data_IF_868697333942
#
_entry.id   IF_868697333942
#
_cell.length_a   1.000
_cell.length_b   1.000
_cell.length_c   1.000
_cell.angle_alpha   90.00
_cell.angle_beta   90.00
_cell.angle_gamma   90.00
#
_symmetry.space_group_name_H-M   'P 1'
#
loop_
_entity.id
_entity.type
_entity.pdbx_description
1 polymer ?
#
# COMPACT_ATOMS: atom_id res chain seq x y z
N UNK A 1 32.20 -10.66 36.58
CA UNK A 1 30.97 -10.31 36.48
C UNK A 1 30.76 -12.16 34.95
N UNK A 2 29.94 -12.97 35.87
CA UNK A 2 29.63 -13.92 34.65
C UNK A 2 28.98 -13.22 33.41
N UNK A 3 29.38 -13.46 32.44
CA UNK A 3 28.53 -12.91 30.75
C UNK A 3 28.76 -14.19 30.54
N UNK A 4 27.07 -14.18 30.70
CA UNK A 4 26.05 -15.61 29.56
C UNK A 4 25.95 -14.73 28.38
N UNK A 5 26.28 -16.14 27.25
CA UNK A 5 25.89 -16.00 25.81
C UNK A 5 25.58 -17.32 25.89
N UNK A 6 24.18 -17.11 24.60
CA UNK A 6 23.43 -18.20 24.26
C UNK A 6 24.79 -18.86 23.47
N UNK A 7 24.66 -20.31 22.87
CA UNK A 7 25.16 -20.78 21.88
C UNK A 7 24.96 -20.83 20.20
N UNK A 8 23.75 -19.79 19.86
CA UNK A 8 23.64 -19.45 18.99
C UNK A 8 24.67 -18.35 18.67
N UNK A 9 24.82 -17.17 19.62
CA UNK A 9 25.89 -16.12 19.50
C UNK A 9 27.65 -16.73 19.60
N UNK A 10 27.42 -17.61 20.58
CA UNK A 10 28.99 -18.70 20.63
C UNK A 10 29.13 -18.94 19.45
N UNK A 11 28.74 -19.81 18.58
CA UNK A 11 29.17 -20.10 17.09
C UNK A 11 29.23 -19.08 16.13
N UNK A 12 28.25 -17.79 16.58
CA UNK A 12 28.67 -16.38 15.26
C UNK A 12 29.83 -16.04 16.01
N UNK A 13 30.08 -15.80 16.79
CA UNK A 13 31.13 -15.03 17.28
C UNK A 13 32.75 -15.86 17.08
N UNK A 14 32.55 -17.11 17.71
CA UNK A 14 33.84 -17.90 17.39
C UNK A 14 33.78 -18.32 15.85
N UNK A 15 32.81 -18.11 14.70
CA UNK A 15 33.17 -18.20 13.13
C UNK A 15 33.07 -20.21 13.04
N UNK A 16 32.58 -20.75 14.34
CA UNK A 16 32.71 -22.30 14.46
C UNK A 16 30.65 -22.74 13.65
N UNK A 17 30.50 -23.64 13.68
CA UNK A 17 29.18 -24.30 13.03
C UNK A 17 28.48 -24.97 14.64
N UNK A 18 27.30 -24.29 14.99
CA UNK A 18 26.42 -24.95 15.77
C UNK A 18 26.54 -26.60 16.15
N UNK A 19 26.67 -27.16 15.37
CA UNK A 19 27.29 -28.44 15.73
C UNK A 19 28.45 -28.78 16.23
N UNK A 20 29.68 -28.19 15.61
CA UNK A 20 30.53 -28.04 16.15
C UNK A 20 30.77 -27.48 17.61
N UNK A 21 30.07 -26.63 17.88
CA UNK A 21 30.07 -26.27 19.54
C UNK A 21 28.99 -26.92 20.29
N UNK A 22 28.29 -27.49 19.88
CA UNK A 22 27.55 -29.10 20.53
C UNK A 22 28.25 -29.89 20.43
N UNK A 23 29.16 -30.61 19.93
CA UNK A 23 30.20 -31.55 20.11
C UNK A 23 30.81 -31.24 21.20
N UNK A 24 31.87 -30.28 21.01
CA UNK A 24 32.67 -29.48 22.06
C UNK A 24 32.07 -29.63 23.31
N UNK A 25 30.83 -29.21 23.73
CA UNK A 25 29.98 -29.35 24.91
C UNK A 25 29.70 -31.16 25.37
N UNK A 26 29.33 -31.89 24.46
CA UNK A 26 29.24 -33.31 24.67
C UNK A 26 30.52 -34.06 25.06
N UNK A 27 32.12 -33.57 24.32
CA UNK A 27 33.30 -34.10 24.09
C UNK A 27 33.76 -33.12 25.73
N UNK A 28 33.09 -32.39 26.81
CA UNK A 28 33.38 -31.73 27.63
C UNK A 28 34.45 -30.96 27.34
N UNK A 29 34.39 -30.54 26.28
CA UNK A 29 35.81 -29.18 26.47
C UNK A 29 35.31 -27.99 26.79
N UNK A 30 34.16 -27.57 26.62
CA UNK A 30 33.26 -26.55 26.90
C UNK A 30 32.28 -26.56 27.68
N UNK A 31 32.30 -25.96 29.04
CA UNK A 31 31.68 -25.97 29.57
C UNK A 31 30.02 -25.30 29.33
N UNK A 32 28.87 -25.52 29.65
CA UNK A 32 27.21 -24.48 29.28
C UNK A 32 26.38 -24.82 30.65
N UNK A 33 25.45 -23.69 30.57
CA UNK A 33 24.29 -23.95 31.49
C UNK A 33 23.39 -23.12 30.90
N UNK A 34 22.15 -24.29 30.46
CA UNK A 34 21.01 -23.78 30.47
C UNK A 34 20.98 -22.96 28.78
N UNK A 35 21.93 -24.01 27.44
CA UNK A 35 22.46 -23.35 26.58
C UNK A 35 23.20 -22.21 26.42
N UNK A 36 23.47 -21.74 27.58
CA UNK A 36 24.42 -20.43 27.96
C UNK A 36 25.80 -20.87 27.98
N UNK A 37 26.93 -20.52 28.01
CA UNK A 37 28.40 -20.01 28.04
C UNK A 37 28.88 -18.99 28.33
N UNK A 38 29.56 -19.26 29.76
CA UNK A 38 30.19 -18.22 30.56
C UNK A 38 31.37 -17.15 29.47
N UNK A 39 31.93 -16.23 29.40
CA UNK A 39 32.30 -15.60 28.46
C UNK A 39 33.76 -16.44 29.13
N UNK A 40 34.18 -16.32 30.52
CA UNK A 40 35.44 -16.62 30.56
C UNK A 40 35.55 -18.08 30.20
N UNK A 41 35.11 -18.73 30.02
CA UNK A 41 35.29 -20.17 29.42
C UNK A 41 35.05 -20.15 28.19
N UNK A 42 34.70 -19.28 27.30
CA UNK A 42 34.34 -19.10 25.98
C UNK A 42 35.95 -18.32 25.30
N UNK A 43 36.40 -17.58 26.37
CA UNK A 43 38.17 -17.20 25.91
C UNK A 43 39.16 -17.98 26.80
N UNK A 44 38.32 -19.27 27.37
CA UNK A 44 39.79 -20.36 27.61
C UNK A 44 40.25 -21.23 26.80
N UNK A 45 38.85 -21.69 26.06
CA UNK A 45 38.71 -22.52 24.76
C UNK A 45 39.21 -21.96 23.58
N UNK A 46 38.40 -20.43 23.50
CA UNK A 46 38.98 -19.64 22.27
C UNK A 46 39.91 -18.43 22.63
N UNK A 47 40.76 -18.00 23.02
CA UNK A 47 41.43 -16.57 23.46
C UNK A 47 41.52 -15.62 22.19
N UNK A 48 40.92 -15.96 21.06
CA UNK A 48 41.47 -14.96 19.92
C UNK A 48 40.29 -14.16 19.90
N UNK A 49 38.59 -14.44 20.93
CA UNK A 49 37.57 -14.09 20.34
C UNK A 49 37.57 -12.54 20.49
N UNK A 50 37.70 -11.70 19.55
CA UNK A 50 36.83 -10.55 19.74
C UNK A 50 35.95 -9.99 19.93
N UNK A 51 35.43 -9.72 21.43
CA UNK A 51 33.69 -9.60 21.49
C UNK A 51 33.40 -7.75 21.79
N UNK A 52 32.55 -7.74 20.74
CA UNK A 52 32.47 -6.23 20.55
C UNK A 52 30.63 -6.61 20.78
N UNK A 53 30.17 -6.07 22.10
CA UNK A 53 28.41 -5.72 22.31
C UNK A 53 27.78 -4.91 21.55
N UNK A 54 28.23 -4.06 20.29
CA UNK A 54 27.40 -2.65 19.92
C UNK A 54 26.59 -3.35 18.70
N UNK A 55 26.90 -4.13 17.81
CA UNK A 55 25.88 -4.98 16.47
C UNK A 55 24.89 -4.87 16.57
N UNK A 56 24.42 -5.82 17.62
CA UNK A 56 22.41 -6.14 17.60
C UNK A 56 21.57 -5.59 18.22
N UNK A 57 22.26 -4.70 19.07
CA UNK A 57 21.29 -3.83 19.96
C UNK A 57 20.59 -2.62 18.75
N UNK A 58 21.95 -2.15 18.33
CA UNK A 58 21.88 -1.21 17.21
C UNK A 58 20.78 -1.65 16.12
N UNK A 59 20.89 -2.79 15.86
CA UNK A 59 20.05 -3.56 14.82
C UNK A 59 18.65 -3.61 15.24
N UNK A 60 18.80 -3.61 16.44
CA UNK A 60 17.40 -4.10 17.12
C UNK A 60 16.28 -2.65 17.05
N UNK A 61 17.28 -1.68 17.42
CA UNK A 61 16.83 -0.33 17.43
C UNK A 61 16.54 0.25 16.21
N UNK A 62 17.48 0.47 15.67
CA UNK A 62 17.07 0.50 13.50
C UNK A 62 15.65 -0.03 13.90
N UNK A 63 15.07 -1.25 13.88
CA UNK A 63 13.87 -2.50 13.49
C UNK A 63 12.81 -1.53 14.16
N UNK A 64 13.27 -0.96 15.54
CA UNK A 64 12.11 -0.99 15.85
C UNK A 64 11.63 0.97 15.75
N UNK A 65 12.86 1.27 14.94
CA UNK A 65 12.66 3.06 14.96
C UNK A 65 11.76 2.94 13.33
N UNK A 66 12.39 1.64 12.19
CA UNK A 66 11.97 1.35 11.14
C UNK A 66 10.42 1.61 11.45
N UNK A 67 10.09 0.03 11.89
CA UNK A 67 8.10 0.15 12.32
C UNK A 67 7.42 0.84 13.40
N UNK A 68 8.40 1.72 14.20
CA UNK A 68 7.36 2.90 14.94
C UNK A 68 7.21 3.91 13.56
N UNK A 69 8.00 4.51 12.64
CA UNK A 69 7.77 5.33 11.86
C UNK A 69 7.18 5.08 10.56
N UNK A 70 6.84 3.96 10.46
CA UNK A 70 5.78 2.77 9.34
C UNK A 70 4.50 3.24 9.82
N UNK A 71 4.31 3.29 11.01
CA UNK A 71 3.18 2.89 12.14
C UNK A 71 2.63 4.30 12.25
N UNK A 72 3.19 5.15 12.86
CA UNK A 72 2.96 6.71 12.89
C UNK A 72 2.69 6.87 11.28
N UNK A 73 3.32 6.81 10.20
CA UNK A 73 2.32 7.13 9.11
C UNK A 73 1.37 6.69 8.76
N UNK A 74 0.96 5.49 9.04
CA UNK A 74 -0.11 4.65 8.77
C UNK A 74 -1.70 5.34 9.93
N UNK A 75 -1.09 6.12 10.69
CA UNK A 75 -1.92 6.58 11.61
C UNK A 75 -2.10 8.20 12.42
N UNK A 76 -1.19 8.39 11.58
CA UNK A 76 -1.33 10.88 11.63
C UNK A 76 -1.91 10.60 10.60
N UNK A 77 -3.36 11.74 10.84
CA UNK A 77 -3.75 12.21 9.89
C UNK A 77 -3.06 13.23 8.87
N UNK A 78 -3.11 13.42 7.80
CA UNK A 78 -2.22 14.20 6.99
C UNK A 78 -2.50 16.18 7.22
N UNK A 79 -1.71 17.17 7.31
CA UNK A 79 -1.73 18.33 7.22
C UNK A 79 -3.41 18.57 6.84
N UNK A 80 -4.07 19.29 7.45
CA UNK A 80 -5.33 20.60 7.32
C UNK A 80 -4.94 20.84 5.81
N UNK A 81 -4.15 21.64 5.73
CA UNK A 81 -3.59 22.02 4.42
C UNK A 81 -4.16 21.11 3.01
N UNK A 82 -3.01 19.95 3.43
CA UNK A 82 -3.30 18.56 2.13
C UNK A 82 -4.44 18.01 2.30
N UNK A 83 -4.92 17.92 3.40
CA UNK A 83 -6.89 17.62 2.83
C UNK A 83 -7.50 18.49 2.38
N UNK A 84 -7.50 19.43 3.13
CA UNK A 84 -8.16 20.64 2.25
C UNK A 84 -7.92 20.97 0.93
N UNK A 85 -6.46 20.77 0.21
CA UNK A 85 -6.43 20.60 -1.23
C UNK A 85 -7.08 19.39 -2.12
N UNK A 86 -6.69 18.28 -1.03
CA UNK A 86 -7.73 17.39 -1.49
C UNK A 86 -9.30 16.95 -1.90
N UNK A 87 -9.71 17.74 -0.43
CA UNK A 87 -11.19 18.00 -0.50
C UNK A 87 -11.21 19.05 -1.69
N UNK A 88 -10.30 19.89 -2.04
CA UNK A 88 -10.76 20.74 -3.33
C UNK A 88 -11.00 20.00 -4.65
N UNK A 89 -9.65 18.92 -4.63
CA UNK A 89 -9.48 18.55 -6.00
C UNK A 89 -10.80 17.47 -6.18
N UNK A 90 -11.28 17.20 -5.19
CA UNK A 90 -12.44 15.70 -5.10
C UNK A 90 -13.96 16.60 -5.50
N UNK A 91 -13.91 17.62 -4.73
CA UNK A 91 -15.35 18.81 -5.31
C UNK A 91 -15.09 19.15 -6.54
N UNK A 92 -13.98 19.65 -7.19
CA UNK A 92 -14.36 19.66 -8.55
C UNK A 92 -14.23 18.53 -9.44
N UNK A 93 -13.68 17.60 -8.90
CA UNK A 93 -14.01 16.21 -9.93
C UNK A 93 -15.50 16.02 -9.53
N UNK A 94 -16.10 16.14 -8.52
CA UNK A 94 -17.38 15.57 -8.44
C UNK A 94 -17.82 16.79 -9.14
N UNK A 95 -17.85 17.97 -8.93
CA UNK A 95 -18.81 19.21 -9.71
C UNK A 95 -18.79 18.76 -11.48
N UNK A 96 -17.49 18.37 -11.93
CA UNK A 96 -17.65 18.04 -13.17
C UNK A 96 -18.40 16.84 -13.52
N UNK A 97 -18.66 15.74 -12.76
CA UNK A 97 -19.07 14.34 -12.88
C UNK A 97 -20.90 14.43 -12.87
N UNK A 98 -20.79 15.88 -11.97
CA UNK A 98 -22.45 15.96 -11.88
C UNK A 98 -22.79 16.49 -13.08
N UNK A 99 -22.15 17.70 -13.38
CA UNK A 99 -22.72 17.97 -14.28
C UNK A 99 -22.99 17.51 -16.00
N UNK A 100 -21.88 16.38 -16.36
CA UNK A 100 -22.27 15.63 -17.25
C UNK A 100 -22.97 14.54 -17.07
N UNK A 101 -23.51 14.35 -15.54
CA UNK A 101 -24.96 13.43 -15.46
C UNK A 101 -26.13 14.22 -15.84
N UNK A 102 -25.76 15.16 -15.03
CA UNK A 102 -27.19 16.71 -15.26
C UNK A 102 -27.83 16.45 -16.87
N UNK A 103 -26.22 17.06 -18.04
CA UNK A 103 -26.45 16.80 -19.32
C UNK A 103 -26.84 15.56 -19.89
N UNK A 104 -26.41 14.75 -19.55
CA UNK A 104 -26.65 13.24 -20.29
C UNK A 104 -28.72 12.78 -19.77
N UNK A 105 -28.63 13.23 -18.52
CA UNK A 105 -30.35 13.61 -18.33
C UNK A 105 -31.25 14.12 -19.25
N UNK A 106 -30.63 15.28 -19.43
CA UNK A 106 -31.19 16.39 -20.33
C UNK A 106 -31.41 15.70 -21.35
N UNK A 107 -30.16 15.12 -22.06
CA UNK A 107 -30.49 14.50 -23.50
C UNK A 107 -31.16 13.06 -23.90
N UNK A 108 -31.28 12.13 -22.72
CA UNK A 108 -32.19 11.37 -23.02
C UNK A 108 -33.53 11.35 -22.61
N UNK A 109 -33.78 12.75 -21.57
CA UNK A 109 -35.24 13.15 -21.79
C UNK A 109 -35.85 13.65 -22.79
N UNK A 110 -35.26 14.32 -23.77
CA UNK A 110 -35.24 15.00 -24.73
C UNK A 110 -35.19 13.94 -26.18
N UNK A 111 -34.46 12.53 -25.84
CA UNK A 111 -34.67 11.74 -26.50
C UNK A 111 -36.12 11.17 -26.57
N UNK A 112 -36.38 10.74 -25.43
CA UNK A 112 -37.93 10.56 -24.66
C UNK A 112 -39.05 11.05 -25.93
N UNK A 113 -38.99 12.90 -25.41
CA UNK A 113 -39.75 13.58 -25.99
C UNK A 113 -39.47 13.53 -27.68
N UNK A 114 -38.36 12.81 -28.06
CA UNK A 114 -38.55 12.94 -29.52
C UNK A 114 -38.90 11.63 -30.31
N UNK A 115 -39.25 10.59 -28.89
CA UNK A 115 -39.69 9.14 -29.87
C UNK A 115 -40.91 9.59 -29.63
N UNK A 116 -41.86 10.00 -28.91
CA UNK A 116 -42.85 10.67 -28.37
C UNK A 116 -43.85 11.34 -29.85
N UNK A 117 -42.64 12.13 -29.93
CA UNK A 117 -43.33 12.91 -31.39
C UNK A 117 -43.35 12.27 -32.96
N UNK A 118 -41.80 11.14 -32.45
CA UNK A 118 -42.74 10.01 -34.00
C UNK A 118 -43.42 9.15 -34.08
N UNK A 119 -43.79 8.53 -32.92
CA UNK A 119 -45.15 8.07 -32.34
C UNK A 119 -46.21 8.18 -32.45
N UNK A 120 -46.56 9.60 -32.37
CA UNK A 120 -47.57 10.56 -32.50
C UNK A 120 -47.29 10.87 -34.08
N UNK A 121 -46.68 10.85 -34.81
CA UNK A 121 -46.59 11.65 -35.80
C UNK A 121 -46.86 10.78 -36.87
N UNK A 122 -47.37 9.55 -37.34
CA UNK A 122 -47.45 8.62 -38.04
C UNK A 122 -48.60 8.51 -38.99
N UNK A 123 -48.07 9.52 -40.27
CA UNK A 123 -48.63 8.62 -42.00
C UNK A 123 -47.70 8.56 -42.41
N UNK A 124 -46.89 7.60 -43.25
CA UNK A 124 -46.08 7.52 -44.27
C UNK A 124 -44.21 7.46 -43.85
N UNK A 125 -44.25 6.25 -44.60
CA UNK A 125 -42.64 5.78 -44.30
C UNK A 125 -42.04 6.79 -44.40
N UNK A 126 -41.32 7.63 -45.39
CA UNK A 126 -40.76 8.61 -45.42
C UNK A 126 -41.12 9.90 -44.77
N UNK A 127 -42.00 10.00 -43.58
CA UNK A 127 -41.69 11.38 -42.34
C UNK A 127 -41.12 10.41 -41.38
N UNK A 128 -41.41 9.25 -41.13
CA UNK A 128 -40.70 8.62 -39.93
C UNK A 128 -39.56 8.46 -40.39
N UNK A 129 -38.73 8.01 -41.43
CA UNK A 129 -37.39 7.88 -42.09
C UNK A 129 -37.23 9.31 -41.84
N UNK A 130 -37.11 10.42 -42.09
CA UNK A 130 -36.95 11.29 -41.83
C UNK A 130 -36.68 12.54 -40.73
N UNK A 131 -37.69 12.11 -39.96
CA UNK A 131 -37.63 12.14 -38.07
C UNK A 131 -36.50 11.32 -37.75
N UNK A 132 -36.15 9.98 -37.76
CA UNK A 132 -35.31 9.39 -37.19
C UNK A 132 -33.96 9.86 -37.63
N UNK A 133 -33.93 10.37 -38.72
CA UNK A 133 -32.49 11.26 -39.39
C UNK A 133 -32.04 12.40 -38.71
N UNK A 134 -33.14 12.96 -38.68
CA UNK A 134 -33.16 14.42 -37.83
C UNK A 134 -32.73 14.05 -36.05
N UNK A 135 -33.37 13.44 -35.71
CA UNK A 135 -32.88 12.14 -34.29
C UNK A 135 -31.50 12.19 -33.81
N UNK A 136 -31.24 11.25 -35.09
CA UNK A 136 -29.59 10.83 -34.76
C UNK A 136 -28.71 12.23 -35.20
N UNK A 137 -28.70 13.24 -36.08
CA UNK A 137 -28.37 14.42 -36.00
C UNK A 137 -28.16 14.88 -34.90
N UNK A 138 -29.68 15.35 -34.38
CA UNK A 138 -29.45 16.09 -32.76
C UNK A 138 -28.82 15.14 -31.78
N UNK A 139 -29.11 13.97 -31.84
CA UNK A 139 -28.25 13.53 -30.71
C UNK A 139 -26.57 12.83 -30.81
N UNK A 140 -26.32 13.01 -32.05
CA UNK A 140 -24.68 13.32 -32.63
C UNK A 140 -24.23 14.38 -31.59
N UNK A 141 -24.81 16.02 -32.25
CA UNK A 141 -24.89 17.23 -31.99
C UNK A 141 -24.52 17.30 -30.40
N UNK A 142 -25.22 16.94 -29.39
CA UNK A 142 -25.63 16.82 -28.20
C UNK A 142 -24.64 15.99 -27.29
N UNK A 143 -23.92 15.07 -28.05
CA UNK A 143 -23.10 14.04 -27.56
C UNK A 143 -21.57 14.76 -27.32
N UNK A 144 -21.54 15.24 -28.60
CA UNK A 144 -20.74 15.79 -28.95
C UNK A 144 -20.20 17.59 -28.02
N UNK A 145 -21.62 17.88 -27.80
CA UNK A 145 -21.37 19.20 -27.22
C UNK A 145 -21.65 18.68 -25.40
N UNK A 146 -20.93 17.86 -25.22
CA UNK A 146 -20.50 17.38 -23.76
C UNK A 146 -19.85 18.64 -23.02
N UNK A 147 -19.68 19.17 -21.91
CA UNK A 147 -19.74 20.37 -20.95
C UNK A 147 -18.47 20.19 -20.52
N UNK A 148 -17.84 20.75 -20.39
CA UNK A 148 -16.49 20.64 -20.47
C UNK A 148 -15.94 21.52 -18.91
N UNK A 149 -15.80 20.41 -18.02
CA UNK A 149 -15.39 20.23 -16.89
C UNK A 149 -14.49 21.81 -15.96
#
# INVERSE_FOLDING_TARGET
>A
MAHFLPLSRVARLVGVSRSAIQRMIHDGELATFDGTVDMNELLRVFPDVQWEDDGEFKRVEEIKAKAFSRRVMERTLPDKEVLAERLYEMGKEYAAAKTLLLHYDEVLRFLDDKLDDVAEAGVGKQSVQQSIVDLKQWLRQELEATPKA
#
